data_IF_054958344097
#
_entry.id   IF_054958344097
#
_cell.length_a   1.000
_cell.length_b   1.000
_cell.length_c   1.000
_cell.angle_alpha   90.00
_cell.angle_beta   90.00
_cell.angle_gamma   90.00
#
_symmetry.space_group_name_H-M   'P 1'
#
loop_
_entity.id
_entity.type
_entity.pdbx_description
1 polymer ?
#
# COMPACT_ATOMS: atom_id res chain seq x y z
N UNK A 1 7.10 -19.70 -47.84
CA UNK A 1 8.18 -18.90 -47.44
C UNK A 1 8.34 -18.84 -46.21
N UNK A 2 8.96 -19.38 -45.66
CA UNK A 2 9.43 -19.15 -43.88
C UNK A 2 10.12 -18.01 -43.50
N UNK A 3 9.20 -17.07 -42.52
CA UNK A 3 10.07 -15.94 -42.19
C UNK A 3 11.37 -16.26 -41.24
N UNK A 4 12.47 -16.24 -41.20
CA UNK A 4 13.14 -16.63 -40.36
C UNK A 4 13.74 -15.37 -39.72
N UNK A 5 13.40 -14.87 -38.11
CA UNK A 5 13.38 -14.18 -37.29
C UNK A 5 15.22 -14.04 -36.99
N UNK A 6 15.86 -13.17 -37.79
CA UNK A 6 16.98 -12.37 -37.55
C UNK A 6 17.68 -11.93 -35.94
N UNK A 7 16.37 -11.15 -35.69
CA UNK A 7 16.77 -10.37 -34.31
C UNK A 7 16.53 -10.84 -32.82
N UNK A 8 16.61 -12.04 -32.65
CA UNK A 8 16.15 -12.54 -31.24
C UNK A 8 17.78 -12.93 -30.99
N UNK A 9 18.61 -12.16 -29.68
CA UNK A 9 19.88 -13.07 -29.29
C UNK A 9 19.46 -14.43 -28.45
N UNK A 10 18.73 -14.72 -27.91
CA UNK A 10 18.01 -15.79 -27.36
C UNK A 10 18.24 -16.83 -28.05
N UNK A 11 17.55 -17.05 -29.58
CA UNK A 11 17.44 -18.40 -30.09
C UNK A 11 18.24 -18.38 -31.10
N UNK A 12 19.41 -17.98 -30.97
CA UNK A 12 20.72 -18.75 -31.72
C UNK A 12 21.41 -19.91 -31.19
N UNK A 13 21.25 -19.64 -30.09
CA UNK A 13 21.83 -21.09 -28.87
C UNK A 13 21.32 -22.13 -28.97
N UNK A 14 20.30 -22.15 -29.70
CA UNK A 14 18.80 -23.82 -29.09
C UNK A 14 18.89 -24.20 -30.80
N UNK A 15 19.23 -25.51 -30.95
CA UNK A 15 18.93 -26.02 -32.52
C UNK A 15 17.47 -26.83 -32.39
N UNK A 16 16.79 -26.80 -31.51
CA UNK A 16 15.42 -27.34 -31.28
C UNK A 16 14.63 -27.10 -32.17
N UNK A 17 13.68 -27.65 -32.96
CA UNK A 17 12.29 -27.30 -33.69
C UNK A 17 11.52 -26.98 -33.30
N UNK A 18 11.15 -26.53 -32.00
CA UNK A 18 10.30 -25.95 -31.05
C UNK A 18 10.11 -24.33 -31.36
N UNK A 19 9.06 -23.93 -31.50
CA UNK A 19 8.70 -22.57 -32.04
C UNK A 19 9.04 -22.14 -30.36
N UNK A 20 9.57 -20.49 -30.54
CA UNK A 20 10.48 -19.58 -29.55
C UNK A 20 8.61 -18.85 -29.18
N UNK A 21 8.32 -19.20 -27.79
CA UNK A 21 6.90 -18.76 -26.88
C UNK A 21 6.95 -17.13 -27.23
N UNK A 22 7.95 -16.76 -27.23
CA UNK A 22 8.57 -15.13 -27.45
C UNK A 22 8.67 -14.25 -28.60
N UNK A 23 8.52 -15.25 -29.80
CA UNK A 23 8.25 -14.57 -31.45
C UNK A 23 6.78 -15.12 -31.59
N UNK A 24 6.18 -15.48 -30.99
CA UNK A 24 4.54 -16.00 -31.46
C UNK A 24 3.69 -14.56 -30.41
N UNK A 25 4.35 -13.98 -29.31
CA UNK A 25 3.87 -12.86 -28.92
C UNK A 25 3.48 -11.93 -29.57
N UNK A 26 4.59 -11.75 -30.43
CA UNK A 26 4.36 -10.23 -31.50
C UNK A 26 4.16 -10.27 -32.69
N UNK A 27 3.37 -11.13 -33.43
CA UNK A 27 2.99 -11.45 -34.50
C UNK A 27 1.49 -11.20 -34.38
N UNK A 28 0.72 -10.89 -32.94
CA UNK A 28 -0.76 -10.58 -33.15
C UNK A 28 -0.64 -9.76 -31.63
N UNK A 29 -0.71 -8.47 -32.46
CA UNK A 29 -1.38 -7.16 -31.49
C UNK A 29 -2.42 -7.62 -30.79
N UNK A 30 -2.82 -8.63 -30.39
CA UNK A 30 -4.10 -8.49 -29.99
C UNK A 30 -4.75 -7.45 -28.94
N UNK A 31 -5.77 -6.45 -29.54
CA UNK A 31 -6.00 -5.15 -28.88
C UNK A 31 -6.05 -4.95 -27.13
N UNK A 32 -5.02 -4.27 -26.87
CA UNK A 32 -5.01 -3.76 -25.72
C UNK A 32 -6.89 -3.08 -25.64
N UNK A 33 -6.91 -3.50 -24.47
CA UNK A 33 -8.73 -3.31 -24.10
C UNK A 33 -8.64 -1.91 -23.35
N UNK A 34 -8.81 -0.43 -24.64
CA UNK A 34 -8.75 0.38 -24.85
C UNK A 34 -10.01 0.89 -23.79
N UNK A 35 -10.71 0.01 -23.69
CA UNK A 35 -12.29 0.43 -22.39
C UNK A 35 -12.26 0.42 -20.84
N UNK A 36 -11.15 -0.90 -20.63
CA UNK A 36 -11.00 -0.72 -19.35
C UNK A 36 -10.11 0.31 -18.73
N UNK A 37 -8.73 1.22 -19.62
CA UNK A 37 -8.76 2.47 -19.06
C UNK A 37 -9.40 3.31 -18.78
N UNK A 38 -10.46 3.28 -20.03
CA UNK A 38 -11.53 4.62 -20.37
C UNK A 38 -12.33 4.19 -19.11
N UNK A 39 -12.65 2.93 -18.81
CA UNK A 39 -13.66 3.03 -17.70
C UNK A 39 -12.84 3.18 -16.00
N UNK A 40 -11.75 3.21 -15.66
CA UNK A 40 -11.18 3.58 -14.82
C UNK A 40 -11.13 5.06 -14.45
N UNK A 41 -10.64 5.32 -15.65
CA UNK A 41 -10.57 7.40 -16.00
C UNK A 41 -12.09 7.54 -15.41
N UNK A 42 -13.21 7.35 -15.73
CA UNK A 42 -14.01 7.81 -16.32
C UNK A 42 -14.93 7.40 -14.84
N UNK A 43 -14.74 6.71 -14.00
CA UNK A 43 -15.10 6.51 -12.57
C UNK A 43 -14.31 7.43 -11.22
N UNK A 44 -12.85 7.21 -11.54
CA UNK A 44 -11.85 8.10 -11.12
C UNK A 44 -12.62 9.56 -10.77
N UNK A 45 -12.93 9.89 -11.95
CA UNK A 45 -13.26 11.67 -11.97
C UNK A 45 -14.56 11.90 -11.22
N UNK A 46 -15.20 11.10 -11.17
CA UNK A 46 -16.63 11.43 -10.74
C UNK A 46 -16.98 11.85 -9.12
N UNK A 47 -17.11 12.88 -8.56
CA UNK A 47 -17.31 13.54 -7.63
C UNK A 47 -18.67 12.57 -7.31
N UNK A 48 -18.61 12.34 -5.68
CA UNK A 48 -19.51 11.40 -4.68
C UNK A 48 -21.02 12.15 -4.99
N UNK A 49 -22.44 11.84 -5.38
CA UNK A 49 -23.34 12.17 -4.72
C UNK A 49 -23.70 11.57 -4.08
N UNK A 50 -24.19 11.98 -2.44
CA UNK A 50 -25.07 10.91 -1.82
C UNK A 50 -26.27 11.05 -1.58
N UNK A 51 -27.06 9.72 -1.59
CA UNK A 51 -28.40 9.46 -1.51
C UNK A 51 -29.26 9.64 0.29
N UNK A 52 -30.32 10.13 0.60
CA UNK A 52 -30.15 10.20 1.87
C UNK A 52 -30.56 9.11 2.97
N UNK A 53 -30.38 9.32 3.96
CA UNK A 53 -29.50 8.29 4.92
C UNK A 53 -30.54 7.24 5.87
N UNK A 54 -32.11 7.28 5.67
CA UNK A 54 -32.75 6.51 6.45
C UNK A 54 -34.47 6.72 5.61
N UNK A 55 -34.66 4.91 5.34
CA UNK A 55 -35.87 4.61 5.65
C UNK A 55 -36.69 4.37 6.79
N UNK A 56 -37.57 5.30 6.58
CA UNK A 56 -38.68 4.74 8.27
C UNK A 56 -38.82 3.73 8.77
N UNK A 57 -38.72 3.02 9.81
CA UNK A 57 -39.31 2.08 10.64
C UNK A 57 -38.85 0.48 10.38
N UNK A 58 -38.12 -0.10 10.99
CA UNK A 58 -37.78 -1.05 11.33
C UNK A 58 -38.83 -2.02 12.09
N UNK A 59 -39.33 -3.59 11.48
CA UNK A 59 -40.31 -4.22 12.14
C UNK A 59 -39.39 -5.45 13.38
N UNK A 60 -40.42 -5.31 14.26
CA UNK A 60 -40.02 -6.84 15.63
C UNK A 60 -39.90 -7.83 15.01
N UNK A 61 -38.80 -8.79 15.30
CA UNK A 61 -39.38 -10.32 16.12
C UNK A 61 -37.57 -11.09 16.27
N UNK A 62 -38.02 -11.95 17.13
CA UNK A 62 -37.55 -12.29 18.08
C UNK A 62 -36.54 -13.86 18.00
N UNK A 63 -35.64 -14.35 18.95
CA UNK A 63 -35.55 -15.09 19.96
C UNK A 63 -34.57 -16.66 19.37
N UNK A 64 -33.37 -16.13 20.34
CA UNK A 64 -32.88 -17.50 20.66
C UNK A 64 -32.52 -18.94 19.87
N UNK A 65 -30.70 -19.42 19.95
CA UNK A 65 -30.51 -20.60 19.94
C UNK A 65 -29.07 -20.76 20.79
N UNK A 66 -28.68 -21.72 21.57
CA UNK A 66 -27.22 -22.08 22.37
C UNK A 66 -27.37 -23.29 21.80
N UNK A 67 -26.30 -23.19 21.37
CA UNK A 67 -25.47 -24.73 22.21
C UNK A 67 -23.15 -24.82 21.92
N UNK A 68 -23.25 -25.65 22.64
CA UNK A 68 -22.29 -25.69 23.49
C UNK A 68 -20.86 -26.44 22.75
N UNK A 69 -19.82 -26.44 23.24
CA UNK A 69 -18.61 -27.17 23.01
C UNK A 69 -17.87 -27.80 21.90
N UNK A 70 -16.17 -27.59 21.28
CA UNK A 70 -15.27 -28.40 22.77
C UNK A 70 -14.10 -27.99 22.07
N UNK A 71 -13.01 -27.36 22.80
CA UNK A 71 -11.96 -26.38 22.60
C UNK A 71 -10.28 -27.56 22.59
N UNK A 72 -10.27 -28.02 21.95
CA UNK A 72 -8.69 -28.05 22.03
C UNK A 72 -7.42 -26.94 21.61
N UNK A 73 -6.44 -27.08 22.61
CA UNK A 73 -6.12 -26.13 23.15
C UNK A 73 -4.17 -25.84 22.62
N UNK A 74 -3.68 -25.52 21.92
CA UNK A 74 -2.23 -25.28 21.21
C UNK A 74 -2.05 -24.07 22.48
N UNK A 75 -0.78 -24.08 23.18
CA UNK A 75 0.09 -23.88 23.98
C UNK A 75 0.15 -22.08 23.30
N UNK A 76 -0.46 -20.49 23.74
CA UNK A 76 0.25 -19.64 23.43
C UNK A 76 -0.73 -18.16 24.44
N UNK A 77 0.22 -17.33 25.13
CA UNK A 77 -0.20 -16.34 25.87
C UNK A 77 -0.52 -16.64 26.93
N UNK A 78 0.24 -16.50 28.14
CA UNK A 78 -0.30 -15.98 29.46
C UNK A 78 -0.12 -14.97 29.61
N UNK A 79 -1.63 -14.14 29.00
CA UNK A 79 -2.31 -12.35 29.35
C UNK A 79 -2.97 -13.04 30.59
N UNK A 80 -2.86 -12.12 31.74
CA UNK A 80 -3.87 -11.71 32.98
C UNK A 80 -4.73 -11.49 32.53
N UNK A 81 -5.67 -12.50 33.40
CA UNK A 81 -7.06 -12.72 33.10
C UNK A 81 -7.29 -10.96 33.95
N UNK A 82 -6.91 -9.85 33.94
CA UNK A 82 -8.23 -8.91 34.43
C UNK A 82 -9.72 -9.28 34.16
N UNK A 83 -10.84 -9.81 35.10
CA UNK A 83 -11.51 -9.41 35.28
C UNK A 83 -12.10 -8.22 34.92
N UNK A 84 -12.46 -7.35 33.71
CA UNK A 84 -13.51 -6.13 33.18
C UNK A 84 -14.25 -6.76 33.27
N UNK A 85 -15.12 -5.89 34.15
CA UNK A 85 -16.35 -5.80 34.79
C UNK A 85 -17.09 -5.13 33.10
N UNK A 86 -17.66 -5.81 32.25
CA UNK A 86 -18.09 -5.39 31.07
C UNK A 86 -19.44 -4.80 31.45
N UNK A 87 -19.28 -3.43 31.59
CA UNK A 87 -20.60 -2.29 32.15
C UNK A 87 -21.39 -2.62 30.34
N UNK A 88 -22.57 -3.14 30.36
CA UNK A 88 -23.65 -3.51 29.72
C UNK A 88 -24.20 -1.31 29.12
N UNK A 89 -23.02 -0.85 28.71
CA UNK A 89 -23.64 0.49 27.86
C UNK A 89 -24.51 -0.85 26.71
N UNK A 90 -25.80 0.04 26.53
CA UNK A 90 -26.35 -0.03 25.40
C UNK A 90 -26.20 -0.22 24.09
N UNK A 91 -25.29 -0.87 23.63
CA UNK A 91 -25.23 -1.25 22.27
C UNK A 91 -26.28 -0.82 21.59
N UNK A 92 -26.43 0.27 20.72
CA UNK A 92 -27.01 0.78 19.89
C UNK A 92 -27.55 -0.51 18.81
N UNK A 93 -28.33 -0.26 18.10
CA UNK A 93 -28.38 -1.45 16.56
C UNK A 93 -27.38 -1.63 16.18
N UNK A 94 -26.93 -2.94 16.69
CA UNK A 94 -25.67 -4.02 15.96
C UNK A 94 -25.76 -3.56 14.01
N UNK A 95 -25.22 -2.59 13.99
CA UNK A 95 -24.67 -2.05 12.65
C UNK A 95 -23.65 -3.23 12.42
N UNK A 96 -24.34 -4.11 11.32
CA UNK A 96 -23.35 -5.08 11.21
C UNK A 96 -22.88 -4.36 10.12
N UNK A 97 -21.19 -4.75 10.35
CA UNK A 97 -20.13 -4.28 9.57
C UNK A 97 -20.81 -4.55 8.39
N UNK A 98 -19.84 -3.81 7.42
CA UNK A 98 -20.09 -3.92 5.90
C UNK A 98 -19.57 -5.48 4.98
N UNK A 99 -20.41 -6.24 5.23
CA UNK A 99 -19.68 -7.35 4.30
C UNK A 99 -18.22 -7.18 3.76
N UNK A 100 -18.32 -6.07 2.64
CA UNK A 100 -17.05 -6.14 1.95
C UNK A 100 -15.69 -5.74 2.37
N UNK A 101 -15.79 -5.06 3.89
CA UNK A 101 -14.99 -4.35 4.42
C UNK A 101 -13.98 -6.34 5.10
N UNK A 102 -15.34 -6.94 5.53
CA UNK A 102 -14.36 -8.49 6.37
C UNK A 102 -13.40 -8.75 5.58
N UNK A 103 -12.20 -9.15 5.58
CA UNK A 103 -11.37 -10.35 5.52
C UNK A 103 -11.84 -11.38 4.96
N UNK A 104 -11.17 -12.10 4.04
CA UNK A 104 -12.01 -13.80 3.88
C UNK A 104 -10.11 -14.73 3.76
N UNK A 105 -10.43 -15.95 3.83
CA UNK A 105 -9.25 -16.72 3.58
C UNK A 105 -8.51 -16.18 2.07
N UNK A 106 -9.35 -16.44 0.97
CA UNK A 106 -8.50 -15.88 -0.16
C UNK A 106 -7.82 -14.28 -0.12
N UNK A 107 -8.33 -13.59 0.68
CA UNK A 107 -7.52 -12.42 0.70
C UNK A 107 -6.05 -12.62 1.42
N UNK A 108 -6.72 -13.39 2.49
CA UNK A 108 -4.97 -13.44 2.92
C UNK A 108 -3.91 -14.54 1.88
N UNK A 109 -4.67 -15.43 1.87
CA UNK A 109 -3.65 -16.52 0.91
C UNK A 109 -2.95 -15.74 -0.40
N UNK A 110 -4.03 -14.64 -1.11
CA UNK A 110 -3.35 -13.89 -1.90
C UNK A 110 -2.43 -12.81 -1.75
N UNK A 111 -2.36 -12.36 -0.61
CA UNK A 111 -1.32 -11.26 0.04
C UNK A 111 0.22 -12.44 0.69
N UNK A 112 -0.50 -13.65 1.25
CA UNK A 112 0.93 -14.32 1.62
C UNK A 112 1.42 -14.91 0.48
N UNK A 113 0.79 -15.21 -0.77
CA UNK A 113 1.90 -15.93 -1.53
C UNK A 113 2.54 -14.76 -2.00
N UNK A 114 2.04 -13.47 -2.50
CA UNK A 114 2.72 -12.58 -2.93
C UNK A 114 3.69 -11.89 -2.33
N UNK A 115 3.87 -12.14 -0.74
CA UNK A 115 4.97 -11.47 0.58
C UNK A 115 5.82 -12.57 0.64
N UNK A 116 5.39 -13.60 0.40
CA UNK A 116 6.54 -14.81 0.54
C UNK A 116 6.62 -15.47 -0.13
N UNK A 117 6.90 -14.95 -1.36
CA UNK A 117 7.04 -15.86 -2.81
C UNK A 117 6.44 -17.41 -2.62
N UNK A 118 5.13 -17.28 -2.45
CA UNK A 118 4.12 -19.42 -1.70
C UNK A 118 5.44 -19.83 -0.97
N UNK A 119 6.13 -19.13 0.26
CA UNK A 119 6.48 -19.42 1.67
C UNK A 119 8.20 -19.64 1.56
N UNK A 120 8.22 -19.24 -0.01
CA UNK A 120 9.80 -19.49 -0.30
C UNK A 120 10.70 -18.37 0.26
N UNK A 121 10.58 -17.06 0.88
CA UNK A 121 11.35 -16.05 1.84
C UNK A 121 10.43 -15.92 2.87
N UNK A 122 11.20 -15.95 3.81
CA UNK A 122 10.64 -15.73 5.09
C UNK A 122 12.32 -14.75 6.05
N UNK A 123 11.82 -13.68 7.07
CA UNK A 123 10.49 -13.16 7.16
C UNK A 123 10.53 -12.47 6.12
N UNK A 124 9.21 -12.06 5.31
CA UNK A 124 8.53 -11.30 4.14
C UNK A 124 9.72 -9.90 4.35
N UNK A 125 10.02 -9.32 3.49
CA UNK A 125 11.02 -8.40 3.58
C UNK A 125 10.25 -6.91 2.41
N UNK A 126 9.24 -5.85 3.15
CA UNK A 126 9.23 -4.71 2.47
C UNK A 126 9.49 -3.27 3.24
N UNK A 127 9.51 -2.58 2.46
CA UNK A 127 10.08 -1.42 2.66
C UNK A 127 9.54 -0.54 3.19
N UNK A 128 8.34 -0.65 2.95
CA UNK A 128 6.94 0.53 3.39
C UNK A 128 5.84 0.43 4.67
N UNK A 129 6.32 -0.85 5.42
CA UNK A 129 5.85 -1.64 6.53
C UNK A 129 6.37 -2.86 6.84
N UNK A 130 5.77 -3.37 7.69
CA UNK A 130 6.77 -4.60 8.28
C UNK A 130 5.35 -5.45 7.92
N UNK A 131 6.00 -6.77 6.65
CA UNK A 131 5.25 -7.73 6.34
C UNK A 131 5.29 -8.72 7.38
N UNK A 132 5.82 -9.08 7.77
CA UNK A 132 5.35 -10.19 9.01
C UNK A 132 4.32 -10.48 10.26
N UNK A 133 4.56 -8.83 10.66
CA UNK A 133 3.99 -7.90 11.41
C UNK A 133 2.21 -8.06 11.17
N UNK A 134 2.20 -7.52 10.13
CA UNK A 134 1.33 -7.47 8.94
C UNK A 134 0.20 -9.13 8.62
N UNK A 135 1.42 -9.92 8.41
CA UNK A 135 0.42 -11.30 8.00
C UNK A 135 -0.08 -11.73 9.31
N UNK A 136 0.74 -11.67 10.44
CA UNK A 136 -0.03 -12.03 11.83
C UNK A 136 -0.83 -11.63 12.05
N UNK A 137 -1.27 -10.67 12.23
CA UNK A 137 -2.20 -8.89 12.36
C UNK A 137 -3.26 -9.19 11.21
N UNK A 138 -3.40 -10.10 10.27
CA UNK A 138 -4.20 -9.55 9.09
C UNK A 138 -6.01 -9.45 8.95
N UNK A 139 -6.30 -10.37 9.89
CA UNK A 139 -7.60 -10.25 9.99
C UNK A 139 -8.13 -9.33 10.86
N UNK A 140 -7.25 -8.51 11.97
CA UNK A 140 -7.06 -7.77 12.95
C UNK A 140 -6.56 -6.29 11.99
N UNK A 141 -5.93 -6.06 10.74
CA UNK A 141 -5.90 -4.80 10.81
C UNK A 141 -7.13 -3.63 10.14
N UNK A 142 -6.44 -3.25 9.90
CA UNK A 142 -7.48 -1.83 8.93
C UNK A 142 -8.06 -2.21 7.82
N UNK A 143 -9.31 -2.51 7.61
CA UNK A 143 -10.03 -2.66 6.01
C UNK A 143 -9.07 -2.29 4.88
N UNK A 144 -9.03 -0.58 5.00
CA UNK A 144 -8.28 -0.05 4.12
C UNK A 144 -6.81 -0.31 3.44
N UNK A 145 -5.98 -0.73 4.82
CA UNK A 145 -5.09 -1.03 4.41
C UNK A 145 -4.69 -2.47 3.97
N UNK A 146 -5.23 -3.17 4.82
CA UNK A 146 -5.75 -5.00 4.07
C UNK A 146 -5.62 -4.78 2.74
N UNK A 147 -7.20 -3.88 2.29
CA UNK A 147 -7.58 -4.47 0.92
C UNK A 147 -7.14 -4.09 0.42
N UNK A 148 -6.28 -2.94 0.00
CA UNK A 148 -5.12 -2.19 -0.54
C UNK A 148 -3.84 -3.16 -1.01
N UNK A 149 -3.31 -3.86 -0.02
CA UNK A 149 -2.63 -4.46 -0.06
C UNK A 149 -2.84 -5.53 -0.67
N UNK A 150 -4.08 -6.33 -0.92
CA UNK A 150 -4.91 -7.59 -1.67
C UNK A 150 -4.84 -7.33 -3.30
N UNK A 151 -5.57 -5.77 -2.94
CA UNK A 151 -5.33 -5.41 -4.56
C UNK A 151 -4.03 -5.34 -5.19
N UNK A 152 -3.13 -4.60 -4.84
CA UNK A 152 -1.39 -4.16 -5.12
C UNK A 152 -0.58 -6.32 -5.56
N UNK A 153 -1.22 -7.38 -4.00
CA UNK A 153 -0.70 -8.74 -4.75
C UNK A 153 -1.52 -9.19 -5.92
N UNK A 154 -2.69 -8.65 -5.91
CA UNK A 154 -3.33 -9.15 -7.32
C UNK A 154 -3.03 -8.74 -8.79
N UNK A 155 -1.96 -7.77 -8.63
CA UNK A 155 -1.64 -6.76 -9.66
C UNK A 155 -0.19 -7.88 -9.83
N UNK A 156 0.01 -7.50 -8.79
CA UNK A 156 2.18 -8.27 -9.32
C UNK A 156 1.80 -9.87 -8.69
N UNK A 157 0.82 -10.42 -8.66
CA UNK A 157 0.96 -12.02 -8.55
C UNK A 157 1.62 -12.74 -9.70
N UNK A 158 1.94 -13.61 -9.81
CA UNK A 158 2.23 -14.55 -10.90
C UNK A 158 1.91 -16.21 -11.51
N UNK A 159 0.48 -15.85 -12.25
CA UNK A 159 0.65 -15.42 -13.23
C UNK A 159 -0.26 -14.11 -12.36
N UNK A 160 0.05 -12.40 -13.10
CA UNK A 160 -1.10 -11.46 -12.55
C UNK A 160 -2.73 -11.85 -12.72
N UNK A 161 -3.55 -11.29 -11.65
CA UNK A 161 -4.74 -11.96 -11.74
C UNK A 161 -5.55 -11.22 -12.78
N UNK A 162 -6.69 -11.53 -13.06
CA UNK A 162 -7.71 -10.81 -14.01
C UNK A 162 -7.94 -9.19 -13.72
N UNK A 163 -8.00 -8.38 -13.95
CA UNK A 163 -7.56 -6.96 -14.08
C UNK A 163 -9.22 -6.58 -13.26
N UNK A 164 -10.48 -7.26 -13.48
CA UNK A 164 -11.48 -7.21 -12.84
C UNK A 164 -11.21 -7.88 -11.32
N UNK A 165 -10.54 -8.60 -10.94
CA UNK A 165 -10.30 -8.91 -9.40
C UNK A 165 -9.70 -8.14 -9.38
N UNK A 166 -8.56 -7.29 -9.44
CA UNK A 166 -7.81 -6.49 -9.14
C UNK A 166 -8.35 -5.11 -8.35
N UNK A 167 -9.56 -4.57 -9.29
CA UNK A 167 -10.39 -3.66 -9.32
C UNK A 167 -11.22 -3.79 -8.39
N UNK A 168 -11.93 -5.54 -8.53
CA UNK A 168 -12.74 -5.24 -6.99
C UNK A 168 -12.12 -4.77 -5.79
N UNK A 169 -10.83 -5.36 -5.70
CA UNK A 169 -10.23 -5.02 -4.70
C UNK A 169 -9.90 -3.89 -4.40
N UNK A 170 -9.37 -3.02 -5.03
CA UNK A 170 -9.53 -1.69 -5.45
C UNK A 170 -10.75 -0.45 -4.72
N UNK A 171 -11.81 -1.31 -5.17
CA UNK A 171 -12.93 -0.42 -4.89
C UNK A 171 -13.31 -0.76 -3.67
N UNK A 172 -13.29 -2.02 -2.89
CA UNK A 172 -13.70 -2.42 -1.67
C UNK A 172 -12.76 -1.33 -0.98
N UNK A 173 -11.26 -1.21 -1.27
CA UNK A 173 -10.38 -0.30 -0.41
C UNK A 173 -10.76 1.23 -0.15
N UNK A 174 -11.10 1.65 -1.67
CA UNK A 174 -11.47 2.73 -1.77
C UNK A 174 -12.73 3.37 -0.76
N UNK A 175 -13.68 2.37 -1.02
CA UNK A 175 -14.50 2.49 0.00
C UNK A 175 -14.22 2.37 1.81
N UNK A 176 -13.44 1.51 2.27
CA UNK A 176 -12.78 1.76 3.46
C UNK A 176 -11.71 3.03 3.38
N UNK A 177 -11.25 3.39 2.75
CA UNK A 177 -10.37 4.64 2.30
C UNK A 177 -11.07 6.29 2.43
N UNK A 178 -12.58 5.54 2.13
CA UNK A 178 -13.88 7.37 2.42
C UNK A 178 -14.09 7.01 3.99
N UNK A 179 -14.45 5.82 4.38
CA UNK A 179 -14.46 5.73 5.76
C UNK A 179 -13.67 6.42 6.84
N UNK A 180 -12.14 6.27 6.49
CA UNK A 180 -11.05 6.68 7.18
C UNK A 180 -10.90 8.26 7.15
N UNK A 181 -11.16 8.88 6.25
CA UNK A 181 -11.06 10.19 5.63
C UNK A 181 -11.78 11.42 6.67
N UNK A 182 -12.76 10.24 7.11
CA UNK A 182 -13.55 11.08 8.54
C UNK A 182 -13.13 11.14 9.70
N UNK A 183 -11.99 10.65 10.00
CA UNK A 183 -11.58 10.02 11.41
C UNK A 183 -9.86 10.67 11.66
N UNK A 184 -9.88 10.27 12.68
CA UNK A 184 -8.51 10.96 13.55
C UNK A 184 -7.63 9.87 12.60
N UNK A 185 -6.54 10.10 11.90
CA UNK A 185 -5.45 9.41 11.19
C UNK A 185 -5.00 8.23 12.36
N UNK A 186 -4.35 7.43 11.95
CA UNK A 186 -4.14 6.09 12.05
C UNK A 186 -2.67 5.65 11.81
N UNK A 187 -1.44 5.20 12.34
CA UNK A 187 -0.58 4.25 11.65
C UNK A 187 -0.79 3.54 10.12
N UNK A 188 -1.57 2.60 10.62
CA UNK A 188 -2.29 2.18 9.28
C UNK A 188 -2.84 3.06 7.97
N UNK A 189 -3.56 3.84 8.90
CA UNK A 189 -4.63 5.07 7.81
C UNK A 189 -3.45 5.31 6.49
N UNK A 190 -2.36 6.38 7.15
CA UNK A 190 -1.21 6.37 6.31
C UNK A 190 -0.41 5.61 5.55
N UNK A 191 -0.02 4.31 6.34
CA UNK A 191 0.34 3.08 5.07
C UNK A 191 -0.63 3.06 4.35
N UNK A 192 -1.82 2.68 4.37
CA UNK A 192 -3.34 2.51 2.98
C UNK A 192 -2.93 3.91 2.43
N UNK A 193 -2.96 4.72 2.84
CA UNK A 193 -2.68 6.28 1.77
C UNK A 193 -1.61 5.64 0.93
N UNK A 194 -0.31 5.88 1.69
CA UNK A 194 0.67 5.22 0.51
C UNK A 194 0.51 4.16 -0.32
N UNK A 195 -0.30 3.12 0.30
CA UNK A 195 -0.37 2.11 -0.49
C UNK A 195 -1.43 2.21 -1.68
N UNK A 196 -2.15 2.75 -1.68
CA UNK A 196 -2.94 3.14 -2.86
C UNK A 196 -2.62 4.29 -3.86
N UNK A 197 -1.50 5.03 -3.35
CA UNK A 197 -0.84 5.63 -4.06
C UNK A 197 0.15 4.63 -5.45
N UNK A 198 0.78 3.67 -4.59
CA UNK A 198 1.36 3.11 -5.33
C UNK A 198 0.50 2.71 -6.33
N UNK A 199 0.02 1.78 -5.81
CA UNK A 199 -1.31 0.99 -7.04
C UNK A 199 -2.18 1.92 -8.23
N UNK A 200 -2.26 3.27 -7.56
CA UNK A 200 -3.07 4.08 -8.41
C UNK A 200 -2.21 4.69 -9.81
N UNK A 201 -0.39 4.65 -9.10
CA UNK A 201 0.59 5.51 -9.99
C UNK A 201 0.72 4.27 -10.85
N UNK A 202 0.91 2.95 -10.62
CA UNK A 202 1.20 1.24 -11.33
C UNK A 202 0.21 1.76 -12.33
N UNK A 203 -0.83 1.53 -11.91
CA UNK A 203 -2.36 1.90 -13.14
C UNK A 203 -1.87 2.55 -14.14
N UNK A 204 -1.40 3.99 -13.83
CA UNK A 204 -0.98 5.28 -14.99
C UNK A 204 -1.79 5.91 -14.31
N UNK A 205 -2.02 6.43 -12.99
CA UNK A 205 -3.60 7.15 -12.94
C UNK A 205 -2.52 8.25 -11.88
N UNK A 206 -1.70 8.50 -12.36
CA UNK A 206 -0.37 9.79 -11.70
C UNK A 206 -1.34 10.76 -10.86
N UNK A 207 -1.70 11.33 -11.98
CA UNK A 207 -3.27 12.41 -10.83
C UNK A 207 -3.54 11.93 -9.86
N UNK A 208 -4.66 11.09 -10.00
CA UNK A 208 -5.00 10.20 -8.36
C UNK A 208 -4.40 9.94 -7.59
N UNK A 209 -2.96 9.15 -8.12
CA UNK A 209 -2.37 8.73 -7.06
C UNK A 209 -1.76 10.17 -6.02
N UNK A 210 -1.56 10.95 -7.03
CA UNK A 210 -1.20 12.21 -5.63
C UNK A 210 -1.64 12.85 -5.29
N UNK A 211 -3.05 12.62 -5.32
CA UNK A 211 -3.94 13.14 -4.26
C UNK A 211 -4.21 12.09 -3.01
N UNK A 212 -3.64 11.14 -2.87
CA UNK A 212 -3.51 9.86 -2.01
C UNK A 212 -1.88 10.07 -1.24
N UNK A 213 -1.18 10.53 -1.90
CA UNK A 213 0.08 10.67 -1.49
C UNK A 213 -0.18 11.86 -0.90
N UNK A 214 -0.66 13.46 -0.94
CA UNK A 214 -0.81 14.14 -0.12
C UNK A 214 -1.75 14.19 0.90
N UNK A 215 -2.50 13.11 0.84
CA UNK A 215 -3.14 12.64 2.14
C UNK A 215 -2.15 12.19 2.75
N UNK A 216 -1.32 10.83 2.50
CA UNK A 216 -0.26 10.12 3.30
C UNK A 216 0.60 11.29 4.21
N UNK A 217 1.03 12.28 3.36
CA UNK A 217 1.62 13.11 4.13
C UNK A 217 1.32 13.88 5.33
N UNK A 218 -0.22 14.88 4.80
CA UNK A 218 -1.51 14.88 5.75
C UNK A 218 -0.90 14.39 7.16
N UNK A 219 -1.36 13.03 7.17
CA UNK A 219 -2.09 12.07 8.36
C UNK A 219 -0.39 11.94 8.87
N UNK A 220 0.93 11.52 7.91
CA UNK A 220 2.24 11.91 8.75
C UNK A 220 2.39 12.64 9.30
N UNK A 221 2.18 13.70 8.68
CA UNK A 221 2.40 15.10 9.72
C UNK A 221 1.39 15.22 11.10
N UNK A 222 0.28 14.62 10.78
CA UNK A 222 -0.72 14.81 12.23
C UNK A 222 -0.47 14.16 13.27
N UNK A 223 0.25 12.47 12.98
CA UNK A 223 0.72 11.63 13.55
C UNK A 223 2.02 12.00 14.12
N UNK A 224 2.57 13.69 13.71
CA UNK A 224 3.57 13.74 13.85
C UNK A 224 5.34 12.81 13.70
N UNK A 225 5.02 12.16 12.65
CA UNK A 225 5.87 11.14 12.40
C UNK A 225 7.23 11.57 11.38
N UNK A 226 7.40 13.05 11.44
CA UNK A 226 8.32 13.61 11.30
C UNK A 226 9.64 13.61 12.51
N UNK A 227 8.98 13.48 13.73
CA UNK A 227 10.04 13.07 14.68
C UNK A 227 10.46 11.68 15.08
N UNK A 228 12.01 11.11 15.09
CA UNK A 228 12.42 9.77 15.74
C UNK A 228 11.21 9.43 17.01
N UNK A 229 10.69 8.02 16.75
CA UNK A 229 9.67 7.78 17.92
C UNK A 229 11.04 7.26 19.02
N UNK A 230 12.36 7.69 19.02
CA UNK A 230 13.05 7.41 20.39
C UNK A 230 12.96 9.11 21.03
N UNK A 231 12.76 9.80 20.59
CA UNK A 231 12.59 11.42 20.90
C UNK A 231 11.41 11.81 21.14
N UNK A 232 10.38 11.08 21.04
CA UNK A 232 8.67 11.64 20.55
C UNK A 232 7.94 11.49 22.62
N UNK A 233 8.59 11.91 23.03
CA UNK A 233 7.79 11.64 24.52
C UNK A 233 6.20 11.28 24.59
N UNK A 234 5.16 11.79 23.39
CA UNK A 234 4.12 12.07 23.40
C UNK A 234 3.49 10.31 22.57
N UNK A 235 4.59 9.49 22.43
CA UNK A 235 4.81 8.30 22.56
C UNK A 235 4.94 7.13 23.24
N UNK A 236 5.17 7.63 24.50
CA UNK A 236 6.24 6.68 25.91
C UNK A 236 4.58 6.16 26.34
N UNK A 237 3.34 6.26 26.30
CA UNK A 237 1.90 6.00 26.57
C UNK A 237 1.80 4.31 26.06
N UNK A 238 2.44 4.26 24.74
CA UNK A 238 2.15 3.69 23.78
C UNK A 238 3.23 2.43 23.79
N UNK A 239 4.11 2.49 24.32
CA UNK A 239 4.89 1.51 24.49
C UNK A 239 5.48 0.61 23.41
N UNK A 240 6.19 1.78 22.74
CA UNK A 240 6.42 1.21 21.20
C UNK A 240 7.49 -0.20 21.83
N UNK A 241 7.67 -1.26 20.45
CA UNK A 241 8.42 -1.65 20.48
C UNK A 241 10.01 -0.97 19.90
N UNK A 242 10.86 -1.65 19.69
CA UNK A 242 11.92 -1.25 18.70
C UNK A 242 11.53 -1.28 17.15
N UNK A 243 10.60 -2.51 17.21
CA UNK A 243 10.55 -3.11 15.89
C UNK A 243 9.48 -1.92 15.38
N UNK A 244 8.27 -1.63 16.06
CA UNK A 244 7.49 -0.60 15.56
C UNK A 244 7.77 0.75 15.37
N UNK A 245 9.17 1.18 16.47
CA UNK A 245 9.37 2.73 16.09
C UNK A 245 10.33 2.42 14.73
N UNK A 246 10.99 1.39 14.64
CA UNK A 246 11.29 0.98 13.22
C UNK A 246 10.70 1.18 11.92
N UNK A 247 9.60 0.49 11.75
CA UNK A 247 8.33 0.55 10.99
C UNK A 247 7.79 2.03 10.67
N UNK A 248 7.73 2.75 11.68
CA UNK A 248 7.70 4.06 11.59
C UNK A 248 8.65 4.76 10.88
N UNK A 249 10.01 4.68 11.17
CA UNK A 249 10.86 5.31 10.52
C UNK A 249 11.17 4.78 8.95
N UNK A 250 10.63 4.01 8.41
CA UNK A 250 10.46 3.33 7.08
C UNK A 250 9.44 3.53 6.07
N UNK A 251 8.42 3.68 7.03
CA UNK A 251 6.99 4.43 6.85
C UNK A 251 7.69 5.87 6.33
N UNK A 252 7.99 6.57 7.31
CA UNK A 252 8.35 7.93 6.68
C UNK A 252 9.03 8.31 5.70
N UNK A 253 10.17 7.42 5.60
CA UNK A 253 11.60 7.91 4.51
C UNK A 253 10.77 7.02 3.27
N UNK A 254 10.14 5.89 3.39
CA UNK A 254 9.52 6.17 2.11
C UNK A 254 8.68 6.93 1.63
N UNK A 255 7.79 7.03 2.13
CA UNK A 255 6.46 8.63 2.02
C UNK A 255 7.24 9.62 1.55
N UNK A 256 8.45 10.28 2.49
CA UNK A 256 9.29 11.62 2.31
C UNK A 256 9.88 10.63 0.99
N UNK A 257 10.49 10.23 0.45
CA UNK A 257 11.18 9.86 -0.68
C UNK A 257 10.69 10.09 -2.18
N UNK A 258 9.58 9.67 -1.73
CA UNK A 258 7.80 9.92 -2.61
C UNK A 258 7.55 11.02 -2.93
N UNK A 259 7.13 11.59 -1.88
CA UNK A 259 7.08 13.17 -2.38
C UNK A 259 7.87 14.29 -3.07
N UNK A 260 9.17 13.90 -2.80
CA UNK A 260 10.13 14.91 -3.29
C UNK A 260 10.56 14.14 -4.53
N UNK A 261 10.35 12.83 -4.38
CA UNK A 261 10.28 12.79 -5.93
C UNK A 261 9.37 13.22 -7.19
N UNK A 262 7.97 12.96 -6.77
CA UNK A 262 6.92 13.95 -7.10
C UNK A 262 7.16 15.54 -7.64
N UNK A 263 7.86 16.14 -6.02
CA UNK A 263 7.75 17.27 -5.97
C UNK A 263 9.01 17.71 -7.41
N UNK A 264 10.22 17.08 -7.57
CA UNK A 264 11.17 17.26 -8.30
C UNK A 264 10.76 16.91 -9.76
N UNK A 265 9.68 15.51 -10.68
CA UNK A 265 9.39 15.61 -11.72
C UNK A 265 7.88 15.98 -12.06
N UNK A 266 6.97 16.28 -10.85
CA UNK A 266 5.37 17.06 -11.54
C UNK A 266 5.92 18.42 -11.33
N UNK A 267 4.93 18.79 -12.25
CA UNK A 267 4.22 20.48 -12.43
C UNK A 267 3.77 20.72 -11.25
N UNK A 268 2.76 19.93 -10.71
CA UNK A 268 2.09 19.99 -9.45
C UNK A 268 2.96 20.69 -8.37
N UNK A 269 2.34 21.52 -7.39
CA UNK A 269 2.91 22.04 -6.55
C UNK A 269 2.58 21.46 -5.32
N UNK A 270 3.75 20.95 -4.71
CA UNK A 270 3.86 19.99 -3.40
C UNK A 270 4.42 20.43 -2.33
N UNK A 271 4.42 21.23 -1.29
CA UNK A 271 4.28 21.49 -0.23
C UNK A 271 4.97 21.05 0.74
N UNK A 272 5.98 20.72 0.53
CA UNK A 272 6.70 19.49 1.87
C UNK A 272 7.74 20.26 2.65
N UNK A 273 6.97 21.08 4.05
CA UNK A 273 7.77 21.54 5.26
C UNK A 273 8.19 20.64 6.38
N UNK A 274 9.19 20.11 6.12
CA UNK A 274 9.84 18.47 6.85
C UNK A 274 10.87 18.59 6.94
N UNK A 275 11.33 18.54 8.53
CA UNK A 275 12.90 18.59 8.98
C UNK A 275 13.15 17.38 9.12
N UNK A 276 14.06 17.13 8.19
CA UNK A 276 14.80 15.35 8.21
C UNK A 276 15.82 15.35 8.64
N UNK A 277 15.92 16.49 9.66
CA UNK A 277 17.29 16.26 10.34
C UNK A 277 16.71 15.83 11.85
N UNK A 278 15.15 15.67 12.34
CA UNK A 278 14.62 15.14 13.56
C UNK A 278 14.55 13.71 13.15
N UNK A 279 14.51 13.08 11.99
CA UNK A 279 14.28 11.74 12.13
C UNK A 279 15.66 10.65 11.68
N UNK A 280 16.14 9.80 12.81
CA UNK A 280 16.77 8.83 11.98
C UNK A 280 16.99 7.95 10.72
N UNK A 281 17.74 7.59 10.52
CA UNK A 281 17.73 7.18 9.35
C UNK A 281 16.65 5.51 9.67
N UNK A 282 16.52 4.87 8.78
CA UNK A 282 16.10 3.78 8.53
C UNK A 282 16.76 3.03 9.22
N UNK A 283 16.52 1.06 9.65
CA UNK A 283 17.30 0.52 9.70
C UNK A 283 17.07 -0.88 9.65
N UNK A 284 17.44 -1.93 8.97
CA UNK A 284 17.12 -3.36 8.74
C UNK A 284 16.37 -4.06 9.99
N UNK A 285 15.55 -4.62 10.02
CA UNK A 285 15.27 -5.75 11.46
C UNK A 285 15.32 -6.82 10.75
N UNK A 286 16.56 -7.17 10.94
CA UNK A 286 17.25 -8.55 10.92
C UNK A 286 16.66 -9.75 12.04
N UNK A 287 15.65 -10.38 12.68
CA UNK A 287 15.26 -11.03 13.86
C UNK A 287 15.59 -9.50 14.50
N UNK A 288 16.01 -9.86 15.88
CA UNK A 288 15.86 -8.98 16.86
C UNK A 288 17.00 -7.60 16.97
N UNK A 289 17.69 -8.06 16.20
CA UNK A 289 18.81 -7.07 15.87
C UNK A 289 18.66 -5.86 14.98
N UNK A 290 19.25 -4.57 15.07
CA UNK A 290 18.82 -3.35 13.63
C UNK A 290 20.31 -4.08 13.16
N UNK A 291 20.24 -4.08 11.79
CA UNK A 291 21.40 -4.14 11.15
C UNK A 291 21.23 -3.03 10.41
N UNK A 292 22.43 -1.99 10.64
CA UNK A 292 22.36 -0.45 8.92
C UNK A 292 22.02 -1.72 7.76
N UNK A 293 21.37 -1.23 6.75
CA UNK A 293 21.86 -1.90 5.42
C UNK A 293 21.78 -0.59 4.89
N UNK A 294 23.22 -0.56 3.38
CA UNK A 294 23.14 0.04 2.41
C UNK A 294 22.00 0.53 1.82
N UNK A 295 20.56 -0.04 1.42
CA UNK A 295 19.53 0.12 0.89
C UNK A 295 18.97 1.46 1.74
N UNK A 296 19.20 1.50 3.06
CA UNK A 296 18.48 2.20 3.86
C UNK A 296 19.12 4.14 3.90
N UNK A 297 20.67 3.66 3.92
CA UNK A 297 21.64 5.17 3.62
C UNK A 297 21.44 5.70 2.63
N UNK A 298 21.15 5.06 1.28
CA UNK A 298 20.54 5.17 -0.04
C UNK A 298 18.81 5.63 0.23
N UNK A 299 18.36 5.60 0.61
CA UNK A 299 16.87 6.21 0.85
C UNK A 299 16.84 7.51 1.27
N UNK A 300 17.67 7.96 2.29
CA UNK A 300 17.55 8.92 2.71
C UNK A 300 18.52 9.84 2.02
N UNK A 301 20.22 9.48 1.38
CA UNK A 301 21.10 10.00 0.75
C UNK A 301 20.03 10.34 -1.36
N UNK A 302 19.25 9.35 -1.86
CA UNK A 302 18.14 9.80 -2.99
C UNK A 302 16.85 10.85 -2.93
N UNK A 303 16.22 10.88 -1.02
CA UNK A 303 15.21 11.91 -0.81
C UNK A 303 16.24 13.38 -1.14
N UNK A 304 17.12 13.61 -0.35
CA UNK A 304 18.17 14.81 0.22
C UNK A 304 18.65 15.49 -1.74
N UNK A 305 18.64 14.16 -2.72
CA UNK A 305 19.30 14.92 -3.78
C UNK A 305 17.95 15.34 -4.40
N UNK A 306 17.01 14.06 -4.55
CA UNK A 306 15.70 14.66 -5.02
C UNK A 306 15.16 16.23 -4.85
N UNK A 307 15.00 16.21 -3.11
CA UNK A 307 14.51 17.25 -2.83
C UNK A 307 15.39 18.83 -3.66
N UNK A 308 16.83 18.91 -3.24
CA UNK A 308 17.36 19.61 -4.22
C UNK A 308 17.12 20.03 -5.62
N UNK A 309 16.97 18.35 -5.90
CA UNK A 309 16.49 19.06 -7.51
C UNK A 309 15.12 19.52 -7.46
N UNK A 310 14.19 19.65 -6.86
CA UNK A 310 13.01 20.58 -6.80
C UNK A 310 12.92 21.34 -6.30
N UNK A 311 14.57 22.13 -5.45
CA UNK A 311 14.60 23.31 -4.90
C UNK A 311 14.79 24.29 -6.08
N UNK A 312 16.12 23.74 -6.93
CA UNK A 312 16.52 23.95 -8.01
C UNK A 312 15.04 24.40 -9.49
N UNK A 313 14.24 23.06 -9.35
CA UNK A 313 13.37 23.46 -10.06
C UNK A 313 12.40 24.63 -9.95
N UNK A 314 11.83 24.86 -8.67
CA UNK A 314 11.28 26.21 -8.20
C UNK A 314 12.68 27.60 -8.26
N UNK A 315 13.49 27.35 -8.60
CA UNK A 315 14.21 28.74 -8.53
C UNK A 315 14.50 28.88 -10.11
N UNK A 316 14.58 28.03 -10.93
CA UNK A 316 15.00 28.09 -12.24
C UNK A 316 15.01 27.43 -13.20
N UNK A 317 13.16 27.80 -13.35
CA UNK A 317 11.91 27.33 -14.58
C UNK A 317 12.71 26.36 -15.80
N UNK A 318 13.40 27.29 -16.32
CA UNK A 318 14.18 27.35 -17.59
C UNK A 318 14.98 25.94 -17.68
N UNK A 319 15.88 25.68 -16.66
CA UNK A 319 16.87 24.43 -17.01
C UNK A 319 16.21 23.07 -16.63
N UNK A 320 14.52 22.99 -16.18
CA UNK A 320 13.75 21.09 -16.09
C UNK A 320 13.54 20.99 -17.73
N UNK A 321 13.61 21.98 -18.94
CA UNK A 321 13.64 21.32 -20.27
C UNK A 321 14.43 20.73 -20.68
N UNK A 322 16.05 21.01 -20.17
CA UNK A 322 16.82 20.68 -20.72
C UNK A 322 17.26 18.91 -19.80
N UNK A 323 16.87 18.42 -18.53
CA UNK A 323 16.72 17.60 -17.73
C UNK A 323 15.94 16.16 -18.52
N UNK A 324 14.87 16.89 -18.61
CA UNK A 324 13.66 15.93 -19.64
C UNK A 324 13.80 15.77 -20.99
N UNK A 325 14.43 16.56 -21.51
CA UNK A 325 15.39 16.13 -23.02
C UNK A 325 16.52 15.33 -22.82
N UNK A 326 17.20 14.96 -22.09
CA UNK A 326 18.17 14.29 -21.17
C UNK A 326 17.48 13.10 -21.50
N UNK A 327 16.74 12.63 -21.06
CA UNK A 327 15.75 11.40 -20.71
C UNK A 327 15.10 10.64 -21.53
N UNK A 328 14.82 11.80 -22.67
CA UNK A 328 14.42 10.92 -24.00
C UNK A 328 15.76 10.22 -24.80
N UNK A 329 16.65 10.32 -24.49
CA UNK A 329 17.87 10.25 -25.58
C UNK A 329 18.35 8.84 -24.51
N UNK A 330 17.88 8.73 -23.52
CA UNK A 330 18.30 7.46 -23.44
C UNK A 330 17.48 6.14 -22.91
N UNK A 331 16.10 6.24 -23.46
CA UNK A 331 15.54 5.27 -23.83
C UNK A 331 15.64 4.81 -25.39
#
# INVERSE_FOLDING_TARGET
MQHQCTQCHLCKSRSSARPCSFCDSLSNPTKVDTQSQLLLSEWLMKTPSYLPLFPSTPPQLSASFKQNGVLFQPLYLQNTLSTYEIKEESIGPLDIEDRDLLPTLEDFELVYNDLTRNGTIWPPSMFSFDAESFLVNFYSAEPAFRLIQCATSAFYAFPPKPETVQLSYYKRAKKAIDRIATRKPTFQSVQAYYAIYGFAYDKGQPLVALEFLQKAMSAMIELRMDFDPDNSPWLLPLNLTSRQKEERRRTFWVIYRQAVYEKAVSFTEMRILIDITAMKTASNIIGHELESSAVELALKWDAMILNQIALIKINTPLCVIFLLLCRQNYS
#
